data_IF_374438237824
#
_entry.id   IF_374438237824
#
_cell.length_a   1.000
_cell.length_b   1.000
_cell.length_c   1.000
_cell.angle_alpha   90.00
_cell.angle_beta   90.00
_cell.angle_gamma   90.00
#
_symmetry.space_group_name_H-M   'P 1'
#
loop_
_entity.id
_entity.type
_entity.pdbx_description
1 polymer ?
#
# COMPACT_ATOMS: atom_id res chain seq x y z
N UNK A 1 -42.35 1.65 4.28
CA UNK A 1 -40.71 0.73 3.83
C UNK A 1 -39.97 1.79 2.65
N UNK A 2 -40.08 2.38 1.86
CA UNK A 2 -39.19 3.18 1.37
C UNK A 2 -38.76 4.00 2.35
N UNK A 3 -38.57 4.71 2.98
CA UNK A 3 -38.07 5.81 3.98
C UNK A 3 -36.89 5.29 4.45
N UNK A 4 -37.07 4.13 4.98
CA UNK A 4 -36.40 3.13 6.00
C UNK A 4 -35.04 2.78 5.13
N UNK A 5 -35.18 2.38 3.47
CA UNK A 5 -34.59 1.64 3.08
C UNK A 5 -33.72 2.96 2.33
N UNK A 6 -34.08 4.21 2.36
CA UNK A 6 -33.49 5.39 2.01
C UNK A 6 -32.60 5.91 2.86
N UNK A 7 -33.21 5.51 3.99
CA UNK A 7 -32.34 6.14 5.54
C UNK A 7 -30.91 5.36 5.82
N UNK A 8 -30.79 4.41 5.63
CA UNK A 8 -29.59 2.80 5.31
C UNK A 8 -29.36 3.48 3.90
N UNK A 9 -29.63 3.03 2.77
CA UNK A 9 -28.56 3.50 2.15
C UNK A 9 -27.61 4.66 2.03
N UNK A 10 -28.26 6.30 2.64
CA UNK A 10 -27.72 7.24 2.94
C UNK A 10 -26.77 7.06 4.03
N UNK A 11 -26.85 6.13 5.00
CA UNK A 11 -25.84 6.17 6.57
C UNK A 11 -24.71 5.17 5.85
N UNK A 12 -24.84 4.18 4.62
CA UNK A 12 -24.00 2.96 3.78
C UNK A 12 -22.38 4.26 3.11
N UNK A 13 -23.42 4.75 2.93
CA UNK A 13 -22.80 6.48 1.64
C UNK A 13 -21.81 6.87 2.65
N UNK A 14 -22.56 7.46 3.78
CA UNK A 14 -21.45 8.53 4.40
C UNK A 14 -20.51 7.12 5.37
N UNK A 15 -20.74 5.94 5.85
CA UNK A 15 -19.52 5.48 6.71
C UNK A 15 -18.52 5.27 5.45
N UNK A 16 -19.04 4.33 4.33
CA UNK A 16 -17.87 4.41 3.31
C UNK A 16 -17.13 5.86 2.96
N UNK A 17 -17.58 6.81 2.90
CA UNK A 17 -16.64 7.91 2.35
C UNK A 17 -15.71 8.37 3.64
N UNK A 18 -16.34 8.12 5.24
CA UNK A 18 -15.77 8.74 6.41
C UNK A 18 -14.44 7.21 6.37
N UNK A 19 -14.47 5.86 6.12
CA UNK A 19 -13.89 5.08 6.10
C UNK A 19 -12.48 5.03 4.92
N UNK A 20 -12.25 6.05 3.79
CA UNK A 20 -11.60 6.46 3.46
C UNK A 20 -10.92 7.88 3.72
N UNK A 21 -9.93 6.88 4.20
CA UNK A 21 -8.42 7.89 4.85
C UNK A 21 -8.32 8.99 3.82
N UNK A 22 -8.25 10.24 4.09
CA UNK A 22 -7.69 10.96 3.28
C UNK A 22 -6.70 11.22 2.29
N UNK A 23 -5.96 10.84 1.17
CA UNK A 23 -4.48 10.97 1.38
C UNK A 23 -3.61 11.69 2.06
N UNK A 24 -2.61 10.66 2.05
CA UNK A 24 -1.84 11.72 3.28
C UNK A 24 -1.18 13.06 2.94
N UNK A 25 -1.07 13.87 3.74
CA UNK A 25 -0.94 15.62 3.02
C UNK A 25 0.35 15.52 1.84
N UNK A 26 0.44 16.08 0.64
CA UNK A 26 1.24 15.90 0.21
C UNK A 26 2.80 16.27 0.66
N UNK A 27 4.02 14.98 0.61
CA UNK A 27 4.98 15.16 0.82
C UNK A 27 5.62 16.14 -0.44
N UNK A 28 6.10 16.81 -0.49
CA UNK A 28 6.88 17.62 -1.62
C UNK A 28 7.15 16.33 -2.80
N UNK A 29 6.52 17.16 -4.18
CA UNK A 29 6.78 15.88 -5.28
C UNK A 29 8.17 15.93 -5.16
N UNK A 30 8.48 14.27 -5.24
CA UNK A 30 9.70 14.21 -5.72
C UNK A 30 10.27 14.41 -7.27
N UNK A 31 11.36 14.60 -7.52
CA UNK A 31 12.51 14.42 -8.46
C UNK A 31 11.73 13.47 -9.62
N UNK A 32 11.95 13.19 -10.96
CA UNK A 32 11.59 12.36 -12.15
C UNK A 32 12.60 11.47 -11.83
N UNK A 33 14.13 11.76 -11.47
CA UNK A 33 14.52 10.54 -11.24
C UNK A 33 14.74 10.02 -10.15
N UNK A 34 14.23 10.58 -8.90
CA UNK A 34 14.23 9.69 -7.76
C UNK A 34 12.86 8.85 -7.52
N UNK A 35 11.79 9.16 -8.41
CA UNK A 35 10.51 8.25 -8.74
C UNK A 35 11.77 6.85 -9.82
N UNK A 36 12.08 7.60 -11.04
CA UNK A 36 12.54 6.44 -11.83
C UNK A 36 13.52 5.63 -10.84
N UNK A 37 14.02 5.62 -10.37
CA UNK A 37 15.01 5.05 -8.98
C UNK A 37 14.38 3.91 -7.99
N UNK A 38 13.27 4.98 -7.42
CA UNK A 38 12.22 3.65 -6.33
C UNK A 38 11.65 2.85 -7.24
N UNK A 39 11.02 3.60 -8.98
CA UNK A 39 10.30 2.24 -9.77
C UNK A 39 11.18 1.33 -9.86
N UNK A 40 12.07 1.67 -10.06
CA UNK A 40 13.13 0.40 -10.68
C UNK A 40 13.03 -0.98 -9.64
N UNK A 41 13.73 -0.23 -8.36
CA UNK A 41 13.60 -1.17 -7.01
C UNK A 41 12.74 -1.89 -7.00
N UNK A 42 11.56 -1.73 -7.42
CA UNK A 42 10.19 -2.12 -6.82
C UNK A 42 9.72 -3.16 -8.05
N UNK A 43 10.40 -2.72 -8.79
CA UNK A 43 10.36 -3.79 -10.40
C UNK A 43 11.80 -5.24 -10.35
N UNK A 44 12.49 -4.72 -9.63
CA UNK A 44 13.13 -5.40 -9.58
C UNK A 44 12.94 -7.19 -8.59
N UNK A 45 12.54 -5.96 -7.30
CA UNK A 45 11.41 -7.13 -6.09
C UNK A 45 10.74 -7.97 -6.99
N UNK A 46 9.66 -7.26 -7.44
CA UNK A 46 8.84 -8.26 -8.29
C UNK A 46 8.94 -8.78 -8.95
N UNK A 47 9.97 -8.63 -9.84
CA UNK A 47 10.65 -9.99 -10.89
C UNK A 47 10.94 -11.09 -9.85
N UNK A 48 11.74 -10.48 -9.19
CA UNK A 48 12.49 -12.08 -8.23
C UNK A 48 11.51 -13.19 -7.50
N UNK A 49 10.74 -11.93 -6.79
CA UNK A 49 9.18 -12.34 -5.63
C UNK A 49 8.40 -13.38 -6.99
N UNK A 50 8.27 -13.25 -8.40
CA UNK A 50 7.25 -13.87 -9.10
C UNK A 50 8.11 -15.34 -9.82
N UNK A 51 9.30 -14.59 -10.01
CA UNK A 51 10.50 -15.88 -10.25
C UNK A 51 10.44 -17.21 -9.63
N UNK A 52 9.95 -16.53 -8.04
CA UNK A 52 10.48 -17.40 -6.81
C UNK A 52 12.16 -17.40 -6.72
N UNK A 53 12.57 -16.25 -6.84
CA UNK A 53 14.08 -16.18 -6.71
C UNK A 53 14.50 -15.64 -5.36
N UNK A 54 14.64 -16.04 -4.54
CA UNK A 54 14.34 -15.67 -2.86
C UNK A 54 15.90 -15.37 -2.54
N UNK A 55 17.04 -15.91 -2.98
CA UNK A 55 18.26 -15.10 -2.91
C UNK A 55 18.14 -13.68 -3.83
N UNK A 56 17.66 -13.16 -4.63
CA UNK A 56 17.62 -12.28 -5.72
C UNK A 56 16.90 -11.32 -4.90
N UNK A 57 15.67 -11.76 -4.29
CA UNK A 57 14.77 -10.75 -3.88
C UNK A 57 15.21 -10.19 -2.05
N UNK A 58 16.07 -11.08 -1.84
CA UNK A 58 16.52 -10.66 -0.24
C UNK A 58 17.92 -10.04 -0.64
N UNK A 59 18.37 -10.18 -2.02
CA UNK A 59 19.66 -9.01 -1.74
C UNK A 59 19.06 -7.77 -2.04
N UNK A 60 18.01 -7.02 -2.41
CA UNK A 60 17.09 -5.82 -2.02
C UNK A 60 16.92 -5.23 -1.18
N UNK A 61 17.04 -5.84 -0.06
CA UNK A 61 16.61 -5.58 1.13
C UNK A 61 18.41 -5.26 2.01
N UNK A 62 18.38 -4.84 2.98
CA UNK A 62 19.45 -4.19 4.02
C UNK A 62 19.70 -5.31 4.57
N UNK A 63 20.78 -5.72 5.72
CA UNK A 63 21.15 -6.07 6.33
C UNK A 63 20.23 -6.52 7.72
N UNK A 64 19.72 -4.78 8.11
CA UNK A 64 18.98 -5.00 9.03
C UNK A 64 17.64 -4.43 8.75
N UNK A 65 16.89 -5.23 7.46
CA UNK A 65 15.56 -5.24 7.63
C UNK A 65 14.08 -5.48 8.46
N UNK A 66 13.30 -4.26 8.59
CA UNK A 66 12.37 -5.03 9.30
C UNK A 66 11.10 -5.40 8.49
N UNK A 67 11.14 -6.44 8.42
CA UNK A 67 9.42 -6.84 7.64
C UNK A 67 8.35 -7.26 8.32
N UNK A 68 7.36 -6.22 8.45
CA UNK A 68 6.19 -6.70 8.75
C UNK A 68 4.96 -7.10 7.80
N UNK A 69 5.61 -7.66 7.79
CA UNK A 69 4.02 -8.78 6.57
C UNK A 69 2.54 -8.97 7.12
N UNK A 70 1.89 -8.82 6.06
CA UNK A 70 0.14 -8.88 6.81
C UNK A 70 -0.10 -9.80 7.84
N UNK A 71 -0.64 -9.31 8.76
CA UNK A 71 -1.32 -10.15 9.89
C UNK A 71 -0.26 -10.64 10.77
N UNK A 72 1.37 -10.63 10.73
CA UNK A 72 1.59 -10.55 12.15
C UNK A 72 1.44 -9.97 13.21
N UNK A 73 1.22 -10.87 14.08
CA UNK A 73 1.01 -9.83 15.74
C UNK A 73 1.97 -8.57 15.82
N UNK A 74 1.83 -7.59 16.44
CA UNK A 74 2.41 -6.34 16.53
C UNK A 74 3.27 -6.76 17.51
N UNK A 75 4.54 -6.79 17.23
CA UNK A 75 5.38 -6.32 17.96
C UNK A 75 5.82 -5.83 19.56
#
# INVERSE_FOLDING_TARGET
>A
MKARSVLLAVLSLALVSLACQPPAAEVGQLSEADEAAIQAVVDDLMEAELAGDWEAMYATFTDDVVAMTANQPAL
#
